data_IF_068044174824
#
_entry.id   IF_068044174824
#
_cell.length_a   1.000
_cell.length_b   1.000
_cell.length_c   1.000
_cell.angle_alpha   90.00
_cell.angle_beta   90.00
_cell.angle_gamma   90.00
#
_symmetry.space_group_name_H-M   'P 1'
#
loop_
_entity.id
_entity.type
_entity.pdbx_description
1 polymer ?
#
# COMPACT_ATOMS: atom_id res chain seq x y z
N UNK A 1 -9.54 8.72 30.46
CA UNK A 1 -8.93 8.94 30.16
C UNK A 1 -9.12 9.66 28.74
N UNK A 2 -8.38 10.45 28.09
CA UNK A 2 -8.98 10.85 26.82
C UNK A 2 -8.21 10.12 25.80
N UNK A 3 -8.81 9.97 24.54
CA UNK A 3 -8.30 9.16 23.87
C UNK A 3 -6.72 9.94 23.38
N UNK A 4 -6.78 11.15 23.23
CA UNK A 4 -5.49 12.23 22.55
C UNK A 4 -4.77 11.91 23.86
N UNK A 5 -4.97 11.76 24.85
CA UNK A 5 -3.61 11.03 25.50
C UNK A 5 -2.86 9.60 25.69
N UNK A 6 -3.67 8.94 24.93
CA UNK A 6 -3.32 7.48 24.83
C UNK A 6 -2.43 7.75 23.30
N UNK A 7 -2.58 8.89 22.54
CA UNK A 7 -1.99 8.63 21.25
C UNK A 7 -0.59 9.45 21.31
N UNK A 8 -0.60 10.41 22.49
CA UNK A 8 0.67 10.85 22.76
C UNK A 8 1.44 10.42 23.39
N UNK A 9 1.38 9.41 24.21
CA UNK A 9 2.29 8.50 24.74
C UNK A 9 2.77 7.48 24.23
N UNK A 10 2.06 6.94 23.22
CA UNK A 10 2.69 5.96 22.37
C UNK A 10 2.74 5.22 21.42
N UNK A 11 3.17 6.34 20.34
CA UNK A 11 3.08 6.34 19.08
C UNK A 11 3.91 5.17 18.59
N UNK A 12 4.28 4.22 19.36
CA UNK A 12 4.94 3.31 18.19
C UNK A 12 4.41 1.84 19.14
N UNK A 13 3.41 2.22 19.84
CA UNK A 13 2.74 0.93 20.12
C UNK A 13 2.30 -0.46 18.90
N UNK A 14 2.47 -1.47 19.17
CA UNK A 14 1.54 -2.42 17.93
C UNK A 14 0.76 -2.87 18.85
N UNK A 15 -0.60 -3.78 18.61
CA UNK A 15 -1.11 -4.49 19.04
C UNK A 15 -0.66 -6.20 18.66
N UNK A 16 -1.56 -6.85 19.00
CA UNK A 16 -1.34 -8.46 19.20
C UNK A 16 -0.90 -9.15 17.66
N UNK A 17 -2.03 -8.65 17.02
CA UNK A 17 -1.08 -9.21 15.25
C UNK A 17 0.44 -8.16 14.85
N UNK A 18 0.29 -6.99 15.24
CA UNK A 18 1.92 -6.49 15.40
C UNK A 18 1.41 -4.91 14.37
N UNK A 19 0.36 -4.80 14.30
CA UNK A 19 -0.17 -3.85 13.76
C UNK A 19 0.26 -2.30 14.26
N UNK A 20 0.60 -1.23 14.00
CA UNK A 20 0.87 -0.17 14.93
C UNK A 20 -0.46 0.58 14.40
N UNK A 21 -0.35 1.82 14.92
CA UNK A 21 -1.96 2.80 15.56
C UNK A 21 -2.36 3.12 13.76
N UNK A 22 -1.66 3.11 13.01
CA UNK A 22 -1.83 3.74 11.51
C UNK A 22 -2.61 2.64 10.68
N UNK A 23 -2.06 1.39 10.82
CA UNK A 23 -2.72 0.11 10.35
C UNK A 23 -3.93 0.18 11.02
N UNK A 24 -4.17 -0.04 12.18
CA UNK A 24 -5.36 0.60 12.75
C UNK A 24 -6.76 0.98 12.40
N UNK A 25 -6.11 2.43 12.39
CA UNK A 25 -7.12 2.73 11.57
C UNK A 25 -7.24 2.97 10.19
N UNK A 26 -6.46 2.43 10.04
CA UNK A 26 -6.44 2.05 8.05
C UNK A 26 -8.05 1.13 7.75
N UNK A 27 -7.52 -0.19 8.48
CA UNK A 27 -8.40 -1.16 8.79
C UNK A 27 -9.87 -0.63 9.38
N UNK A 28 -10.01 0.38 10.24
CA UNK A 28 -11.47 1.04 10.67
C UNK A 28 -11.75 2.06 9.93
N UNK A 29 -11.15 2.24 8.50
CA UNK A 29 -11.41 3.54 7.68
C UNK A 29 -11.72 5.18 8.35
N UNK A 30 -11.07 4.85 9.30
CA UNK A 30 -10.85 6.55 10.48
C UNK A 30 -9.46 7.47 9.47
N UNK A 31 -10.02 7.72 8.50
CA UNK A 31 -9.08 8.50 7.83
C UNK A 31 -8.54 9.74 8.31
N UNK A 32 -9.38 10.45 9.21
CA UNK A 32 -9.01 11.57 10.28
C UNK A 32 -7.45 11.50 10.93
N UNK A 33 -8.28 10.31 11.83
CA UNK A 33 -6.72 9.55 12.61
C UNK A 33 -5.63 9.22 11.75
N UNK A 34 -5.91 8.46 10.47
CA UNK A 34 -4.70 8.35 9.91
C UNK A 34 -3.73 9.48 9.68
N UNK A 35 -4.63 10.65 9.32
CA UNK A 35 -3.95 11.54 8.94
C UNK A 35 -2.87 12.56 9.80
N UNK A 36 -3.64 12.05 10.98
CA UNK A 36 -3.14 12.89 12.56
C UNK A 36 -1.95 12.43 12.60
N UNK A 37 -2.05 10.95 12.85
CA UNK A 37 -1.22 9.53 13.15
C UNK A 37 0.25 9.71 12.33
N UNK A 38 -0.39 10.34 10.55
CA UNK A 38 1.17 10.65 9.85
C UNK A 38 2.09 11.77 9.97
N UNK A 39 1.04 13.23 10.33
CA UNK A 39 1.62 14.15 10.74
C UNK A 39 2.18 14.02 12.03
N UNK A 40 2.09 13.59 13.03
CA UNK A 40 2.89 12.85 13.80
C UNK A 40 4.02 12.24 13.76
N UNK A 41 4.40 11.83 13.05
CA UNK A 41 5.52 11.06 12.43
C UNK A 41 5.17 9.69 12.76
N UNK A 42 4.68 8.96 12.70
CA UNK A 42 4.26 7.65 12.96
C UNK A 42 4.68 6.94 11.76
N UNK A 43 5.62 5.61 12.34
CA UNK A 43 6.20 5.09 11.47
C UNK A 43 5.31 4.32 9.88
N UNK A 44 5.41 5.23 9.03
CA UNK A 44 4.67 4.78 7.43
C UNK A 44 4.88 3.14 7.09
N UNK A 45 5.68 2.82 7.22
CA UNK A 45 6.93 2.07 6.57
C UNK A 45 6.38 0.56 7.85
N UNK A 46 5.79 0.91 8.75
CA UNK A 46 5.67 -0.30 9.56
C UNK A 46 5.15 -1.55 9.07
N UNK A 47 6.02 -2.79 9.58
CA UNK A 47 5.56 -4.04 8.96
C UNK A 47 4.53 -4.78 10.20
N UNK A 48 3.38 -5.28 10.02
CA UNK A 48 2.68 -6.38 11.14
C UNK A 48 3.71 -7.77 10.69
N UNK A 49 2.74 -8.70 11.93
CA UNK A 49 3.44 -9.78 11.67
C UNK A 49 3.59 -10.81 10.70
N UNK A 50 2.71 -10.23 9.64
CA UNK A 50 2.31 -10.72 8.05
C UNK A 50 3.30 -10.24 7.22
N UNK A 51 4.04 -8.96 7.92
CA UNK A 51 4.83 -8.76 7.02
C UNK A 51 4.12 -7.14 6.11
N UNK A 52 2.86 -6.87 6.39
CA UNK A 52 1.97 -5.82 5.83
C UNK A 52 2.61 -4.91 6.16
N UNK A 53 2.91 -3.49 5.10
CA UNK A 53 2.49 -2.15 5.70
C UNK A 53 1.15 -1.78 5.63
N UNK A 54 1.74 -0.11 6.03
CA UNK A 54 0.14 0.29 5.71
C UNK A 54 -0.12 0.76 4.17
N UNK A 55 0.01 0.63 3.33
CA UNK A 55 0.10 0.68 1.82
C UNK A 55 -0.63 -0.63 1.55
N UNK A 56 -0.19 -1.70 2.13
CA UNK A 56 -0.96 -3.15 1.71
C UNK A 56 -2.27 -3.14 2.46
N UNK A 57 -3.04 -2.60 3.56
CA UNK A 57 -4.03 -2.48 3.79
C UNK A 57 -4.39 -1.40 3.33
N UNK A 58 -3.91 0.08 2.96
CA UNK A 58 -5.09 0.95 1.46
C UNK A 58 -5.31 -0.30 0.77
N UNK A 59 -4.32 -1.08 -0.12
CA UNK A 59 -4.30 -1.93 -1.27
C UNK A 59 -5.19 -2.80 -0.96
N UNK A 60 -5.69 -3.52 0.30
CA UNK A 60 -7.04 -4.28 0.37
C UNK A 60 -7.91 -3.45 0.83
N UNK A 61 -8.10 -2.22 0.96
CA UNK A 61 -9.55 -1.70 1.30
C UNK A 61 -9.31 -0.65 0.00
N UNK A 62 -8.57 -0.88 -0.93
CA UNK A 62 -9.17 0.10 -2.04
C UNK A 62 -9.20 1.84 -0.84
N UNK A 63 -8.07 2.29 -0.14
CA UNK A 63 -7.95 3.02 0.64
C UNK A 63 -7.10 4.24 -0.37
N UNK A 64 -7.69 4.53 -1.03
CA UNK A 64 -7.01 5.64 -2.13
C UNK A 64 -6.37 6.84 -1.47
N UNK A 65 -7.35 7.58 -0.55
CA UNK A 65 -7.40 8.72 0.19
C UNK A 65 -5.67 8.66 0.99
N UNK A 66 -5.86 7.74 1.72
CA UNK A 66 -4.73 7.51 2.48
C UNK A 66 -3.46 6.88 1.90
N UNK A 67 -3.37 6.24 0.79
CA UNK A 67 -2.46 5.69 0.32
C UNK A 67 -1.90 6.79 -0.32
N UNK A 68 -2.32 7.78 -1.51
CA UNK A 68 -1.87 9.09 -1.91
C UNK A 68 -0.62 9.81 -0.55
N UNK A 69 -1.40 9.78 0.18
CA UNK A 69 -0.85 10.68 1.41
C UNK A 69 0.44 9.68 2.12
N UNK A 70 0.76 8.72 1.69
CA UNK A 70 1.50 8.03 2.45
C UNK A 70 2.98 7.68 1.22
N UNK A 71 2.16 7.55 0.39
CA UNK A 71 3.14 7.80 -0.83
C UNK A 71 3.70 9.22 -1.14
N UNK A 72 2.98 10.47 -1.36
CA UNK A 72 3.64 11.91 -1.09
C UNK A 72 4.49 12.16 0.01
N UNK A 73 4.60 11.30 1.21
CA UNK A 73 5.27 10.98 2.50
C UNK A 73 6.44 10.32 2.23
N UNK A 74 6.67 9.52 1.34
CA UNK A 74 7.98 8.87 0.83
C UNK A 74 7.69 7.41 1.41
N UNK A 75 6.25 7.17 1.27
CA UNK A 75 6.02 5.58 1.44
C UNK A 75 7.06 4.94 0.22
N UNK A 76 7.87 3.75 0.96
CA UNK A 76 8.53 2.77 0.32
C UNK A 76 7.23 1.80 -0.70
N UNK A 77 7.28 1.98 -1.84
CA UNK A 77 6.38 1.25 -2.24
C UNK A 77 6.30 -0.56 -3.00
N UNK A 78 7.47 -0.86 -2.89
CA UNK A 78 7.65 -2.10 -3.16
C UNK A 78 8.55 -2.67 -1.65
N UNK A 79 7.82 -2.94 -0.65
CA UNK A 79 8.05 -3.75 0.48
C UNK A 79 6.84 -5.10 0.39
N UNK A 80 7.67 -6.01 0.49
CA UNK A 80 6.59 -7.31 -0.01
C UNK A 80 6.78 -8.05 1.91
N UNK A 81 5.45 -8.46 1.61
CA UNK A 81 5.36 -9.93 3.03
C UNK A 81 5.60 -10.61 2.91
N UNK A 82 5.01 -11.96 3.79
CA UNK A 82 5.62 -13.09 4.24
C UNK A 82 5.37 -13.96 3.06
N UNK A 83 4.17 -13.61 1.92
CA UNK A 83 3.94 -13.91 0.98
C UNK A 83 4.58 -13.89 -0.08
N UNK A 84 5.34 -12.77 -0.52
CA UNK A 84 6.44 -12.09 -1.45
C UNK A 84 5.70 -10.90 -2.09
N UNK A 85 4.72 -10.87 -1.38
CA UNK A 85 3.22 -9.83 -2.32
C UNK A 85 3.93 -8.50 -2.12
N UNK A 86 4.23 -8.34 -2.97
CA UNK A 86 3.93 -5.96 -2.54
C UNK A 86 2.56 -5.66 -2.87
N UNK A 87 2.30 -4.09 -2.18
CA UNK A 87 1.05 -3.63 -2.11
C UNK A 87 0.21 -3.38 -3.54
N UNK A 88 1.08 -3.34 -4.45
CA UNK A 88 0.41 -3.73 -6.19
C UNK A 88 -0.43 -4.75 -6.18
N UNK A 89 0.02 -5.70 -5.75
CA UNK A 89 -0.36 -7.28 -5.83
C UNK A 89 -2.01 -7.26 -5.57
N UNK A 90 -2.11 -6.36 -3.95
CA UNK A 90 -3.21 -6.84 -3.78
C UNK A 90 -4.06 -5.58 -4.43
N UNK A 91 -3.77 -4.68 -5.00
CA UNK A 91 -4.52 -3.73 -5.53
C UNK A 91 -4.85 -4.13 -6.71
N UNK A 92 -4.44 -4.47 -7.38
CA UNK A 92 -4.60 -5.58 -8.57
C UNK A 92 -5.55 -6.66 -8.70
N UNK A 93 -5.51 -7.65 -7.37
CA UNK A 93 -6.25 -8.47 -6.86
C UNK A 93 -7.68 -8.03 -6.64
N UNK A 94 -7.98 -6.65 -5.80
CA UNK A 94 -9.25 -6.15 -5.67
C UNK A 94 -9.88 -5.05 -6.45
N UNK A 95 -8.93 -5.27 -7.50
CA UNK A 95 -9.44 -4.01 -8.59
C UNK A 95 -10.93 -3.57 -8.75
N UNK A 96 -11.87 -4.56 -8.65
CA UNK A 96 -12.68 -4.84 -9.30
C UNK A 96 -13.48 -4.08 -10.49
N UNK A 97 -12.39 -3.64 -11.57
CA UNK A 97 -12.75 -2.95 -12.32
C UNK A 97 -12.89 -1.01 -11.95
N UNK A 98 -12.17 -0.87 -11.07
CA UNK A 98 -11.33 0.67 -9.73
C UNK A 98 -10.02 0.38 -10.52
N UNK A 99 -9.85 1.01 -11.40
CA UNK A 99 -8.16 0.57 -11.28
C UNK A 99 -7.14 2.36 -11.24
N UNK A 100 -7.99 2.59 -10.16
CA UNK A 100 -7.65 4.41 -9.83
C UNK A 100 -6.07 4.18 -8.58
N UNK A 101 -6.55 3.28 -7.88
CA UNK A 101 -5.63 2.77 -6.41
C UNK A 101 -3.79 2.37 -7.23
N UNK A 102 -4.52 1.05 -8.78
CA UNK A 102 -3.10 0.77 -9.04
C UNK A 102 -2.52 1.71 -10.11
N UNK A 103 -3.32 2.62 -10.64
CA UNK A 103 -2.72 3.55 -11.51
C UNK A 103 -1.85 4.43 -10.66
N UNK A 104 -2.27 4.99 -9.37
CA UNK A 104 -1.67 5.52 -8.19
C UNK A 104 -0.28 4.91 -8.15
N UNK A 105 -0.47 3.66 -7.29
CA UNK A 105 0.86 2.63 -7.42
C UNK A 105 1.88 2.82 -8.55
N UNK A 106 1.92 2.55 -9.29
CA UNK A 106 2.41 2.19 -10.48
C UNK A 106 2.97 3.85 -11.07
N UNK A 107 2.27 4.76 -10.81
CA UNK A 107 3.04 6.00 -10.60
C UNK A 107 4.19 6.25 -9.88
N UNK A 108 3.91 6.27 -8.47
CA UNK A 108 5.05 6.07 -7.76
C UNK A 108 6.08 4.69 -7.90
N UNK A 109 6.09 4.05 -8.84
CA UNK A 109 7.26 3.33 -9.07
C UNK A 109 7.06 1.52 -8.43
N UNK A 110 5.55 1.66 -8.22
CA UNK A 110 5.42 -0.09 -8.15
C UNK A 110 5.58 -0.86 -9.12
N UNK A 111 6.19 -2.22 -8.56
CA UNK A 111 7.08 -3.52 -9.59
C UNK A 111 5.70 -4.18 -10.11
N UNK A 112 5.28 -3.92 -10.66
CA UNK A 112 4.47 -4.86 -11.76
C UNK A 112 5.55 -6.48 -12.16
N UNK A 113 6.27 -6.65 -11.99
CA UNK A 113 7.21 -7.97 -12.43
C UNK A 113 7.48 -8.50 -11.18
N UNK A 114 7.60 -8.05 -9.66
CA UNK A 114 7.48 -8.70 -8.54
C UNK A 114 7.12 -9.72 -8.51
N UNK A 115 8.25 -11.01 -8.82
CA UNK A 115 7.37 -12.07 -8.68
C UNK A 115 7.27 -12.52 -6.73
N UNK A 116 6.14 -12.97 -6.44
CA UNK A 116 5.79 -14.00 -4.97
C UNK A 116 6.07 -15.03 -4.83
N UNK A 117 6.31 -15.69 -3.82
CA UNK A 117 6.30 -16.99 -3.26
C UNK A 117 5.67 -18.07 -4.12
N UNK A 118 4.79 -18.02 -4.46
CA UNK A 118 4.45 -18.80 -6.31
C UNK A 118 4.61 -18.49 -7.39
N UNK A 119 6.03 -17.36 -7.36
CA UNK A 119 6.66 -17.43 -8.85
C UNK A 119 5.64 -16.49 -9.58
N UNK A 120 4.73 -15.72 -9.06
CA UNK A 120 3.51 -14.55 -9.91
C UNK A 120 3.75 -13.27 -9.20
N UNK A 121 4.03 -12.63 -10.61
CA UNK A 121 3.53 -11.35 -10.42
C UNK A 121 2.32 -10.56 -10.43
N UNK A 122 2.37 -9.14 -9.81
CA UNK A 122 1.12 -8.61 -10.68
C UNK A 122 0.68 -8.45 -12.03
N UNK A 123 1.37 -8.27 -13.11
CA UNK A 123 1.02 -8.24 -14.47
C UNK A 123 0.94 -10.13 -14.53
N UNK A 124 1.19 -10.80 -14.25
CA UNK A 124 1.37 -12.49 -14.18
C UNK A 124 -0.14 -12.68 -14.00
N UNK A 125 -0.78 -12.18 -13.44
CA UNK A 125 -2.32 -12.61 -12.42
C UNK A 125 -3.08 -11.76 -13.48
N UNK A 126 -2.93 -10.26 -13.66
CA UNK A 126 -3.66 -9.71 -14.96
C UNK A 126 -3.85 -10.62 -15.83
N UNK A 127 -2.71 -11.00 -16.47
CA UNK A 127 -2.82 -12.03 -17.85
C UNK A 127 -3.99 -13.01 -17.72
N UNK A 128 -3.88 -13.42 -16.24
CA UNK A 128 -4.46 -14.56 -16.41
C UNK A 128 -6.02 -14.38 -16.25
N UNK A 129 -6.10 -12.99 -16.15
CA UNK A 129 -7.86 -13.18 -15.59
C UNK A 129 -8.20 -12.09 -16.95
N UNK A 130 -7.36 -11.94 -17.81
CA UNK A 130 -7.18 -11.27 -19.13
C UNK A 130 -8.16 -10.45 -19.06
N UNK A 131 -7.49 -9.42 -18.10
CA UNK A 131 -8.22 -7.91 -17.75
C UNK A 131 -7.08 -6.95 -19.15
N UNK A 132 -7.61 -6.43 -20.09
CA UNK A 132 -6.87 -5.72 -20.86
C UNK A 132 -6.22 -4.42 -20.87
N UNK A 133 -7.49 -4.02 -19.83
CA UNK A 133 -7.09 -2.49 -19.28
C UNK A 133 -5.83 -2.91 -18.49
N UNK A 134 -6.25 -3.40 -17.50
CA UNK A 134 -5.28 -3.61 -16.21
C UNK A 134 -3.66 -4.39 -16.48
N UNK A 135 -3.62 -4.69 -17.64
CA UNK A 135 -2.61 -5.46 -18.51
C UNK A 135 -1.68 -4.27 -19.11
N UNK A 136 -2.69 -3.17 -19.70
CA UNK A 136 -2.16 -2.11 -20.37
C UNK A 136 -1.77 -1.13 -18.95
N UNK A 137 -1.72 -0.85 -18.47
CA UNK A 137 -1.99 -0.19 -17.23
C UNK A 137 -0.35 -0.59 -16.38
N UNK A 138 -0.19 -2.09 -16.58
CA UNK A 138 1.04 -2.94 -15.72
C UNK A 138 1.92 -2.52 -16.88
N UNK A 139 1.69 -2.91 -17.82
CA UNK A 139 3.00 -3.06 -18.87
C UNK A 139 3.25 -1.05 -19.65
N UNK A 140 3.02 -0.06 -19.39
CA UNK A 140 3.35 1.02 -19.40
C UNK A 140 3.99 1.46 -19.26
N UNK A 141 5.32 0.78 -19.72
CA UNK A 141 6.53 1.35 -19.27
C UNK A 141 7.02 3.11 -19.21
N UNK A 142 6.13 4.32 -19.95
CA UNK A 142 6.24 5.35 -19.37
C UNK A 142 5.74 5.77 -18.67
N UNK A 143 4.86 5.14 -17.94
CA UNK A 143 4.32 5.50 -16.50
C UNK A 143 5.58 5.46 -15.40
N UNK A 144 6.50 4.16 -15.36
CA UNK A 144 7.63 3.84 -15.00
C UNK A 144 9.01 4.50 -15.14
N UNK A 145 8.76 4.91 -16.02
CA UNK A 145 10.58 5.93 -16.63
C UNK A 145 9.98 7.35 -16.13
N UNK A 146 8.76 8.03 -16.04
CA UNK A 146 8.91 9.52 -15.98
C UNK A 146 9.11 9.65 -14.66
N UNK A 147 8.97 8.46 -13.50
CA UNK A 147 9.38 8.61 -12.08
C UNK A 147 10.69 8.57 -11.64
N UNK A 148 11.53 7.48 -12.42
CA UNK A 148 12.39 6.83 -11.54
C UNK A 148 13.68 7.90 -12.60
N UNK A 149 13.44 8.56 -13.42
CA UNK A 149 14.30 9.79 -13.68
C UNK A 149 14.10 10.95 -12.62
N UNK A 150 13.42 11.36 -12.19
CA UNK A 150 13.61 12.51 -11.16
C UNK A 150 14.02 11.71 -9.65
N UNK A 151 14.87 10.83 -9.65
CA UNK A 151 15.72 10.29 -8.53
C UNK A 151 16.95 10.95 -8.72
#
# INVERSE_FOLDING_TARGET
MNEKNILERNINYSNAYGRNLLQEAIVSCENAIAVDLVNKGIDIDHQDKMGWTPLHFCAQYNNITIAELLLQEGAKVNIIDCYGNNPLWYAVFNANDDYCLVKLLVKYGADALSKNNAMRSPLDFAKQIEDTEMINILANKNLISKYQSKK
#
